data_IF_158953195166
#
_entry.id   IF_158953195166
#
_cell.length_a   1.000
_cell.length_b   1.000
_cell.length_c   1.000
_cell.angle_alpha   90.00
_cell.angle_beta   90.00
_cell.angle_gamma   90.00
#
_symmetry.space_group_name_H-M   'P 1'
#
loop_
_entity.id
_entity.type
_entity.pdbx_description
1 polymer ?
#
# COMPACT_ATOMS: atom_id res chain seq x y z
N UNK A 1 -36.38 -26.85 -31.21
CA UNK A 1 -34.74 -27.37 -31.24
C UNK A 1 -34.36 -25.88 -31.38
N UNK A 2 -33.53 -25.67 -30.21
CA UNK A 2 -32.65 -24.38 -30.45
C UNK A 2 -31.31 -24.72 -29.54
N UNK A 3 -30.55 -24.72 -30.28
CA UNK A 3 -29.54 -25.29 -29.65
C UNK A 3 -28.37 -23.50 -29.57
N UNK A 4 -28.49 -23.43 -27.79
CA UNK A 4 -27.78 -22.53 -27.43
C UNK A 4 -26.09 -22.79 -28.20
N UNK A 5 -25.35 -21.68 -28.84
CA UNK A 5 -24.24 -21.40 -28.99
C UNK A 5 -23.82 -20.48 -28.40
N UNK A 6 -23.04 -20.80 -26.98
CA UNK A 6 -22.40 -19.74 -26.10
C UNK A 6 -21.10 -19.85 -25.26
N UNK A 7 -20.15 -20.79 -25.89
CA UNK A 7 -19.65 -21.30 -25.29
C UNK A 7 -17.88 -20.68 -26.02
N UNK A 8 -17.43 -20.51 -26.67
CA UNK A 8 -16.50 -19.36 -27.43
C UNK A 8 -15.75 -17.91 -26.42
N UNK A 9 -16.83 -17.33 -26.40
CA UNK A 9 -16.33 -15.99 -25.80
C UNK A 9 -16.45 -15.95 -24.48
N UNK A 10 -16.64 -16.68 -23.69
CA UNK A 10 -16.18 -16.84 -22.29
C UNK A 10 -14.57 -17.65 -21.55
N UNK A 11 -14.51 -18.72 -22.62
CA UNK A 11 -13.29 -19.21 -22.89
C UNK A 11 -11.71 -18.12 -23.24
N UNK A 12 -12.27 -17.23 -24.05
CA UNK A 12 -11.38 -15.77 -24.45
C UNK A 12 -11.25 -14.70 -23.14
N UNK A 13 -12.25 -14.70 -22.64
CA UNK A 13 -12.31 -13.88 -21.51
C UNK A 13 -11.56 -14.40 -20.05
N UNK A 14 -11.80 -15.66 -19.57
CA UNK A 14 -11.21 -16.09 -18.80
C UNK A 14 -9.42 -16.56 -19.19
N UNK A 15 -8.89 -16.36 -20.50
CA UNK A 15 -7.85 -16.62 -21.12
C UNK A 15 -7.06 -15.38 -21.05
N UNK A 16 -7.55 -14.35 -20.50
CA UNK A 16 -7.35 -13.06 -20.68
C UNK A 16 -6.80 -12.85 -19.00
N UNK A 17 -7.69 -13.46 -18.37
CA UNK A 17 -7.62 -13.18 -16.62
C UNK A 17 -6.59 -14.07 -15.86
N UNK A 18 -5.71 -14.37 -16.87
CA UNK A 18 -4.22 -14.37 -15.74
C UNK A 18 -3.33 -14.82 -16.75
N UNK A 19 -2.29 -13.75 -16.09
CA UNK A 19 -1.07 -13.35 -15.91
C UNK A 19 -1.27 -14.21 -14.83
N UNK A 20 -0.30 -15.60 -15.00
CA UNK A 20 0.18 -15.90 -13.82
C UNK A 20 1.44 -14.96 -13.54
N UNK A 21 0.80 -14.31 -12.60
CA UNK A 21 2.09 -13.76 -11.58
C UNK A 21 2.38 -14.84 -11.39
N UNK A 22 4.02 -15.35 -11.67
CA UNK A 22 4.35 -15.92 -10.71
C UNK A 22 4.43 -16.12 -9.39
N UNK A 23 4.04 -16.43 -8.62
CA UNK A 23 3.71 -16.26 -7.41
C UNK A 23 5.14 -16.45 -6.51
N UNK A 24 6.25 -15.23 -6.37
CA UNK A 24 7.59 -15.44 -6.21
C UNK A 24 7.21 -16.08 -4.79
N UNK A 25 8.06 -16.84 -4.71
CA UNK A 25 8.41 -17.84 -3.35
C UNK A 25 7.78 -17.53 -2.02
N UNK A 26 6.74 -17.65 -1.33
CA UNK A 26 6.32 -17.30 0.06
C UNK A 26 6.93 -18.46 0.45
N UNK A 27 7.91 -17.60 1.27
CA UNK A 27 8.99 -18.95 2.30
C UNK A 27 7.49 -19.70 3.40
N UNK A 28 7.54 -20.68 3.29
CA UNK A 28 6.69 -21.44 5.08
C UNK A 28 7.33 -20.84 5.78
N UNK A 29 6.17 -20.60 7.14
CA UNK A 29 6.45 -20.22 8.09
C UNK A 29 7.59 -21.24 8.80
N UNK A 30 8.69 -20.90 9.69
CA UNK A 30 9.83 -22.11 9.81
C UNK A 30 11.03 -21.54 9.27
N UNK A 31 10.89 -20.95 7.43
CA UNK A 31 11.98 -21.15 6.72
C UNK A 31 13.32 -19.76 7.84
N UNK A 32 14.20 -20.62 8.27
CA UNK A 32 15.18 -19.93 8.94
C UNK A 32 15.94 -18.96 8.21
N UNK A 33 15.83 -19.15 7.21
CA UNK A 33 16.60 -18.28 5.95
C UNK A 33 16.26 -16.54 5.99
N UNK A 34 17.35 -15.41 6.27
CA UNK A 34 17.31 -13.88 6.99
C UNK A 34 16.69 -13.70 5.50
N UNK A 35 15.62 -12.49 5.58
CA UNK A 35 14.93 -12.03 4.96
C UNK A 35 15.12 -10.54 4.86
N UNK A 36 15.26 -9.58 3.96
CA UNK A 36 15.84 -8.26 3.80
C UNK A 36 14.44 -7.50 3.96
N UNK A 37 14.49 -6.56 4.49
CA UNK A 37 12.75 -5.80 5.26
C UNK A 37 13.64 -4.08 4.79
N UNK A 38 12.93 -3.39 3.68
CA UNK A 38 13.46 -2.02 3.63
C UNK A 38 12.68 -1.30 4.77
N UNK A 39 13.75 -0.33 5.58
CA UNK A 39 13.04 0.54 6.79
C UNK A 39 13.23 1.92 6.21
N UNK A 40 12.06 2.70 6.57
CA UNK A 40 12.03 3.91 6.92
C UNK A 40 11.26 4.52 7.70
N UNK A 41 12.55 5.20 8.53
CA UNK A 41 12.25 5.87 10.28
C UNK A 41 10.96 6.48 10.02
N UNK A 42 11.42 7.62 8.83
CA UNK A 42 10.66 8.75 8.50
C UNK A 42 10.38 10.34 9.83
N UNK A 43 10.08 10.66 9.94
CA UNK A 43 10.20 12.28 10.94
C UNK A 43 9.44 11.65 12.14
N UNK A 44 9.50 12.56 12.92
CA UNK A 44 9.17 12.81 14.35
C UNK A 44 9.31 11.45 15.03
N UNK A 45 8.45 10.61 15.67
CA UNK A 45 8.65 9.70 16.92
C UNK A 45 8.77 8.42 15.74
N UNK A 46 9.21 8.59 14.34
CA UNK A 46 9.60 7.33 13.75
C UNK A 46 10.65 6.79 13.70
N UNK A 47 11.70 7.20 14.29
CA UNK A 47 13.03 6.23 14.59
C UNK A 47 13.12 5.76 15.95
N UNK A 48 12.63 6.69 16.70
CA UNK A 48 11.99 5.45 18.11
C UNK A 48 11.65 4.57 17.83
N UNK A 49 10.18 4.42 17.43
CA UNK A 49 9.37 3.29 16.64
C UNK A 49 9.84 2.25 16.43
N UNK A 50 10.76 2.62 14.87
CA UNK A 50 11.34 1.57 14.63
C UNK A 50 12.56 1.34 14.94
N UNK A 51 13.38 1.93 16.13
CA UNK A 51 14.50 1.44 16.74
C UNK A 51 13.84 0.42 17.66
N UNK A 52 12.58 0.60 18.24
CA UNK A 52 11.86 -0.42 19.21
C UNK A 52 11.55 -1.95 18.95
N UNK A 53 10.92 -1.64 17.17
CA UNK A 53 10.54 -2.85 16.33
C UNK A 53 11.56 -3.42 16.21
N UNK A 54 13.21 -3.22 16.16
CA UNK A 54 14.50 -3.85 16.03
C UNK A 54 14.92 -4.45 16.84
N UNK A 55 14.65 -3.48 17.84
CA UNK A 55 14.88 -4.40 19.56
C UNK A 55 14.05 -5.89 19.91
N UNK A 56 12.63 -5.60 19.23
CA UNK A 56 11.68 -6.71 19.60
C UNK A 56 11.95 -7.51 18.86
N UNK A 57 12.22 -7.37 17.03
CA UNK A 57 12.44 -8.12 15.91
C UNK A 57 13.70 -9.68 16.57
N UNK A 58 15.06 -8.75 16.78
CA UNK A 58 16.14 -9.50 17.76
C UNK A 58 15.63 -10.16 18.52
N UNK A 59 15.06 -9.56 19.72
CA UNK A 59 14.59 -10.64 20.91
C UNK A 59 13.72 -11.89 20.66
N UNK A 60 12.97 -11.44 19.25
CA UNK A 60 12.26 -12.82 19.55
C UNK A 60 13.09 -13.69 18.34
N UNK A 61 14.58 -13.65 18.08
CA UNK A 61 15.19 -13.99 16.59
C UNK A 61 14.53 -14.54 15.34
N UNK A 62 13.75 -13.27 14.98
CA UNK A 62 13.11 -13.09 13.76
C UNK A 62 14.11 -13.13 12.69
N UNK A 63 14.31 -14.25 11.55
CA UNK A 63 15.23 -14.41 10.83
C UNK A 63 15.03 -13.33 9.23
N UNK A 64 15.25 -11.76 9.78
CA UNK A 64 14.96 -10.74 9.35
C UNK A 64 16.31 -9.63 9.42
N UNK A 65 15.99 -8.79 8.46
CA UNK A 65 17.28 -7.71 8.46
C UNK A 65 17.05 -6.45 8.08
N UNK A 66 17.29 -5.26 8.49
CA UNK A 66 16.36 -3.95 7.78
C UNK A 66 17.73 -3.05 7.20
N UNK A 67 16.95 -3.30 5.88
CA UNK A 67 18.10 -1.87 5.08
C UNK A 67 17.56 -0.65 5.42
N UNK A 68 17.95 0.35 6.51
CA UNK A 68 17.44 1.68 6.68
C UNK A 68 17.55 2.37 5.56
N UNK A 69 16.72 3.52 5.41
CA UNK A 69 17.07 4.66 4.33
C UNK A 69 16.30 5.80 5.04
N UNK A 70 17.05 7.47 5.29
CA UNK A 70 17.08 8.31 5.59
C UNK A 70 16.26 8.96 4.80
N UNK A 71 14.69 8.80 4.64
CA UNK A 71 13.28 9.67 4.05
C UNK A 71 12.75 10.29 5.20
N UNK A 72 12.81 11.81 4.91
CA UNK A 72 12.01 12.93 5.97
C UNK A 72 11.21 13.14 4.84
N UNK A 73 9.77 14.15 5.18
CA UNK A 73 8.69 14.57 4.90
C UNK A 73 9.29 16.17 3.99
N UNK A 74 10.15 16.45 3.98
CA UNK A 74 10.30 17.94 3.54
C UNK A 74 11.08 17.54 2.05
N UNK A 75 11.76 16.36 1.92
CA UNK A 75 12.18 15.94 0.44
C UNK A 75 11.43 16.34 -0.26
N UNK A 76 11.89 16.32 -1.77
CA UNK A 76 11.10 16.89 -2.86
C UNK A 76 10.28 15.47 -3.61
N UNK A 77 11.47 14.67 -3.50
CA UNK A 77 11.04 12.92 -3.77
C UNK A 77 11.42 11.83 -3.47
N UNK A 78 11.11 10.88 -3.20
CA UNK A 78 11.70 9.56 -2.91
C UNK A 78 12.72 9.55 -3.45
N UNK A 79 13.97 9.03 -2.56
CA UNK A 79 15.04 8.73 -3.60
C UNK A 79 15.20 7.14 -4.28
N UNK A 80 15.43 7.24 -5.85
CA UNK A 80 15.11 5.95 -5.91
C UNK A 80 15.79 4.60 -5.81
N UNK A 81 16.94 5.01 -4.80
CA UNK A 81 17.49 3.56 -3.71
C UNK A 81 16.52 2.97 -3.21
N UNK A 82 15.48 3.89 -2.76
CA UNK A 82 14.41 3.63 -1.96
C UNK A 82 13.24 2.21 -2.66
N UNK A 83 13.16 3.02 -3.71
CA UNK A 83 12.16 2.39 -4.34
C UNK A 83 12.65 1.11 -5.06
N UNK A 84 13.54 1.10 -5.50
CA UNK A 84 14.48 0.10 -6.08
C UNK A 84 14.72 -1.23 -4.45
N UNK A 85 15.06 -0.43 -3.55
CA UNK A 85 14.78 -1.63 -2.47
C UNK A 85 13.73 -2.00 -2.12
N UNK A 86 12.97 -1.41 -1.86
CA UNK A 86 11.07 -2.10 -1.79
C UNK A 86 11.23 -3.06 -2.67
N UNK A 87 11.32 -2.77 -4.09
CA UNK A 87 11.11 -3.58 -4.92
C UNK A 87 11.74 -4.67 -5.44
N UNK A 88 12.61 -4.86 -4.47
CA UNK A 88 13.23 -5.99 -4.22
C UNK A 88 12.92 -6.59 -3.01
N UNK A 89 12.65 -6.14 -2.12
CA UNK A 89 12.59 -6.99 -0.85
C UNK A 89 11.06 -7.09 -0.29
N UNK A 90 10.58 -6.47 -1.78
CA UNK A 90 8.77 -6.58 -1.60
C UNK A 90 8.19 -6.31 -0.18
N UNK A 91 8.83 -5.84 1.24
CA UNK A 91 8.73 -5.53 1.44
C UNK A 91 8.95 -4.23 2.77
N UNK A 92 8.09 -3.46 2.90
CA UNK A 92 8.94 -2.08 3.73
C UNK A 92 8.43 -1.56 4.82
N UNK A 93 9.01 -1.68 5.82
CA UNK A 93 8.48 -0.74 7.07
C UNK A 93 8.58 0.31 7.33
N UNK A 94 7.65 1.46 7.43
CA UNK A 94 7.67 2.73 7.20
C UNK A 94 7.11 3.16 8.75
N UNK A 95 8.17 4.38 9.15
CA UNK A 95 7.76 5.47 10.11
C UNK A 95 6.60 6.39 9.09
N UNK A 96 6.43 7.36 10.28
CA UNK A 96 5.80 8.78 9.44
C UNK A 96 6.19 9.66 8.52
N UNK A 97 5.63 10.21 7.24
CA UNK A 97 6.40 11.43 6.85
C UNK A 97 5.71 12.61 6.69
N UNK A 98 6.29 13.41 7.48
CA UNK A 98 5.37 15.19 7.56
C UNK A 98 5.06 15.02 6.12
N UNK A 99 3.81 16.00 6.21
CA UNK A 99 3.78 17.05 4.58
C UNK A 99 3.67 18.13 5.22
N UNK A 100 4.59 18.65 4.58
CA UNK A 100 4.15 20.29 5.05
C UNK A 100 3.18 20.84 4.56
N UNK A 101 2.96 21.65 5.12
CA UNK A 101 1.58 22.57 5.31
C UNK A 101 1.96 23.71 4.17
N UNK A 102 1.66 23.77 3.05
CA UNK A 102 1.97 24.51 2.02
C UNK A 102 1.65 24.48 0.44
N UNK A 103 0.80 25.35 0.11
CA UNK A 103 -0.18 25.12 -1.24
C UNK A 103 0.77 24.77 -2.25
N UNK A 104 0.93 23.15 -3.44
CA UNK A 104 1.57 22.77 -4.41
C UNK A 104 2.69 21.73 -3.88
N UNK A 105 3.01 21.22 -2.57
CA UNK A 105 3.74 20.25 -2.52
C UNK A 105 3.15 18.61 -2.59
N UNK A 106 3.56 18.34 -3.33
CA UNK A 106 2.81 16.60 -3.23
C UNK A 106 3.34 15.97 -1.93
N UNK A 107 2.59 15.41 -1.15
CA UNK A 107 3.15 14.57 -0.02
C UNK A 107 3.78 13.13 -0.98
N UNK A 108 5.14 13.24 0.47
CA UNK A 108 5.63 12.18 -0.44
C UNK A 108 4.89 10.44 0.17
N UNK A 109 4.24 10.40 0.60
CA UNK A 109 3.36 9.58 1.15
C UNK A 109 2.63 9.08 0.32
N UNK A 110 1.92 10.60 -1.08
CA UNK A 110 1.10 10.02 -2.18
C UNK A 110 2.33 9.49 -2.77
N UNK A 111 2.93 10.54 -3.32
CA UNK A 111 4.53 9.58 -4.23
C UNK A 111 5.09 8.32 -4.16
N UNK A 112 5.01 7.85 -3.02
CA UNK A 112 5.39 6.68 -2.78
C UNK A 112 4.40 5.74 -2.89
N UNK A 113 3.11 5.82 -2.90
CA UNK A 113 2.12 4.77 -3.30
C UNK A 113 1.86 4.80 -4.80
N UNK A 114 1.83 5.92 -5.45
CA UNK A 114 2.21 6.02 -7.18
C UNK A 114 3.23 5.26 -7.64
N UNK A 115 4.26 5.63 -6.91
CA UNK A 115 5.93 4.73 -7.85
C UNK A 115 5.75 3.60 -7.78
N UNK A 116 5.10 2.57 -5.94
CA UNK A 116 5.27 1.29 -6.43
C UNK A 116 3.86 0.93 -6.60
N UNK A 117 2.92 1.30 -6.92
CA UNK A 117 1.40 1.07 -7.27
C UNK A 117 0.83 0.38 -5.93
N UNK A 118 0.89 1.08 -4.77
CA UNK A 118 0.04 0.52 -3.40
C UNK A 118 -1.26 0.86 -3.70
N UNK A 119 -1.85 0.25 -4.67
CA UNK A 119 -3.08 0.47 -4.70
C UNK A 119 -4.53 0.51 -3.66
N UNK A 120 -4.24 -0.20 -2.67
CA UNK A 120 -5.29 -0.47 -1.39
C UNK A 120 -4.19 -0.32 -0.20
N UNK A 121 -5.21 0.07 0.46
CA UNK A 121 -4.60 0.22 1.70
C UNK A 121 -6.07 -1.06 3.24
N UNK A 122 -5.16 -2.21 3.38
CA UNK A 122 -5.92 -2.43 4.27
C UNK A 122 -5.82 -2.73 5.75
N UNK A 123 -6.90 -2.64 6.46
CA UNK A 123 -6.61 -1.85 7.79
C UNK A 123 -7.92 -2.67 8.92
N UNK A 124 -7.62 -3.93 9.52
CA UNK A 124 -8.45 -4.47 10.11
C UNK A 124 -8.89 -3.64 11.88
N UNK A 125 -10.02 -3.76 11.70
CA UNK A 125 -10.62 -3.02 12.93
C UNK A 125 -11.14 -4.17 13.88
N UNK A 126 -10.78 -3.95 14.90
CA UNK A 126 -11.44 -5.26 16.00
C UNK A 126 -11.54 -4.39 17.64
N UNK A 127 -12.74 -4.97 18.05
CA UNK A 127 -11.86 -4.54 19.42
C UNK A 127 -11.01 -5.36 20.56
N UNK A 128 -9.97 -4.34 21.18
CA UNK A 128 -9.14 -4.67 22.05
C UNK A 128 -10.09 -5.53 23.37
N UNK A 129 -9.69 -6.37 24.03
CA UNK A 129 -10.29 -7.09 25.39
C UNK A 129 -10.20 -6.18 26.59
N UNK A 130 -10.36 -5.14 27.48
CA UNK A 130 -10.36 -4.43 28.61
C UNK A 130 -10.35 -2.81 28.32
N UNK A 131 -10.25 -2.82 26.71
CA UNK A 131 -10.61 -1.21 26.26
C UNK A 131 -11.86 -0.80 25.95
N UNK A 132 -12.88 0.36 26.41
CA UNK A 132 -13.77 0.61 26.25
C UNK A 132 -14.03 0.79 24.93
N UNK A 133 -14.63 0.72 24.24
CA UNK A 133 -15.41 1.52 22.84
C UNK A 133 -16.75 2.12 22.56
N UNK A 134 -17.03 3.15 21.94
CA UNK A 134 -18.24 3.03 21.62
C UNK A 134 -19.16 2.02 20.34
N UNK A 135 -18.52 0.86 20.59
CA UNK A 135 -19.20 0.07 19.91
C UNK A 135 -18.31 -1.45 19.73
N UNK A 136 -19.54 -2.13 20.93
CA UNK A 136 -18.88 -3.68 20.84
C UNK A 136 -19.03 -4.68 19.64
N UNK A 137 -17.75 -5.51 19.89
CA UNK A 137 -18.04 -6.60 18.74
C UNK A 137 -17.75 -6.27 17.76
N UNK A 138 -16.61 -4.85 17.09
CA UNK A 138 -16.31 -4.99 15.92
C UNK A 138 -15.10 -6.17 15.49
N UNK A 139 -15.45 -6.46 14.17
CA UNK A 139 -14.51 -7.05 13.44
C UNK A 139 -15.09 -6.99 12.36
N UNK A 140 -13.98 -5.75 11.58
CA UNK A 140 -14.05 -5.16 10.20
C UNK A 140 -13.21 -4.71 9.35
N UNK A 141 -12.71 -5.38 8.35
CA UNK A 141 -11.69 -5.24 7.26
C UNK A 141 -12.09 -4.23 6.36
N UNK A 142 -11.35 -3.24 6.29
CA UNK A 142 -11.54 -2.02 5.78
C UNK A 142 -10.51 -1.79 4.67
N UNK A 143 -11.03 -2.11 3.29
CA UNK A 143 -10.02 -1.60 2.68
C UNK A 143 -10.31 -0.27 1.63
N UNK A 144 -9.21 0.88 1.31
CA UNK A 144 -9.31 1.82 0.73
C UNK A 144 -8.93 1.73 -0.04
N UNK A 145 -8.86 2.01 -1.20
CA UNK A 145 -8.15 2.64 -2.52
C UNK A 145 -7.47 3.90 -2.42
N UNK A 146 -6.46 3.81 -2.93
CA UNK A 146 -5.33 4.73 -2.22
C UNK A 146 -4.64 5.57 -3.81
N UNK A 147 -4.81 5.20 -4.80
CA UNK A 147 -4.03 6.01 -6.30
C UNK A 147 -5.22 6.58 -7.31
N UNK A 148 -6.72 5.95 -7.70
CA UNK A 148 -7.51 6.21 -8.50
C UNK A 148 -8.53 7.51 -7.64
N UNK A 149 -9.47 7.35 -8.03
CA UNK A 149 -11.00 8.04 -7.64
C UNK A 149 -10.23 9.59 -7.44
N UNK A 150 -10.31 9.85 -5.66
CA UNK A 150 -10.55 10.92 -5.62
C UNK A 150 -8.40 11.75 -4.95
N UNK A 151 -7.94 10.34 -5.29
CA UNK A 151 -6.66 10.31 -5.05
C UNK A 151 -5.73 10.59 -6.36
N UNK A 152 -5.96 10.64 -7.66
CA UNK A 152 -6.02 10.90 -8.98
C UNK A 152 -5.69 11.90 -9.26
N UNK A 153 -5.70 13.24 -8.34
CA UNK A 153 -4.93 14.52 -9.01
C UNK A 153 -5.82 14.99 -9.81
N UNK A 154 -6.92 14.44 -10.48
CA UNK A 154 -7.16 15.26 -11.86
C UNK A 154 -8.09 16.54 -11.49
N UNK A 155 -7.51 17.64 -10.98
CA UNK A 155 -8.23 18.34 -10.54
C UNK A 155 -7.86 19.65 -11.32
N UNK A 156 -8.41 20.56 -11.62
CA UNK A 156 -8.12 21.66 -12.67
C UNK A 156 -9.41 22.40 -12.25
N UNK A 157 -8.54 23.84 -12.50
CA UNK A 157 -9.50 25.60 -12.17
C UNK A 157 -10.06 25.81 -13.52
N UNK A 158 -11.26 25.80 -13.86
CA UNK A 158 -12.36 26.12 -14.76
C UNK A 158 -12.21 27.33 -14.80
N UNK A 159 -12.47 28.42 -13.80
CA UNK A 159 -12.34 29.88 -13.56
C UNK A 159 -11.87 29.84 -12.18
N UNK A 160 -11.35 31.27 -11.81
CA UNK A 160 -10.84 31.62 -11.25
C UNK A 160 -12.01 31.62 -9.30
N UNK A 161 -11.51 30.62 -9.06
CA UNK A 161 -11.99 30.21 -7.15
C UNK A 161 -12.88 29.11 -7.30
N UNK A 162 -13.50 28.63 -8.60
CA UNK A 162 -14.17 27.23 -9.08
C UNK A 162 -12.93 26.15 -9.61
N UNK A 163 -12.92 24.77 -9.11
CA UNK A 163 -12.06 23.79 -9.16
C UNK A 163 -13.05 22.18 -9.41
N UNK A 164 -12.81 22.20 -10.81
CA UNK A 164 -13.39 20.76 -10.94
C UNK A 164 -12.60 19.39 -10.55
N UNK A 165 -13.48 18.47 -10.23
CA UNK A 165 -12.25 17.16 -10.29
C UNK A 165 -12.84 15.97 -10.46
N UNK A 166 -12.42 15.26 -11.20
CA UNK A 166 -12.66 14.25 -11.95
C UNK A 166 -12.40 13.18 -11.15
N UNK A 167 -12.97 12.23 -10.47
CA UNK A 167 -12.91 10.93 -10.35
C UNK A 167 -12.85 10.10 -10.87
N UNK A 168 -11.81 9.18 -11.69
CA UNK A 168 -11.97 8.19 -12.31
C UNK A 168 -11.05 6.39 -11.59
N UNK A 169 -11.90 5.84 -11.38
CA UNK A 169 -11.39 4.66 -11.48
C UNK A 169 -11.08 3.25 -12.89
N UNK A 170 -10.14 2.96 -12.93
CA UNK A 170 -9.99 2.35 -13.62
C UNK A 170 -10.29 0.61 -13.66
N UNK A 171 -11.00 0.00 -14.59
CA UNK A 171 -11.69 -1.83 -13.95
C UNK A 171 -10.75 -2.34 -13.54
N UNK A 172 -9.75 -2.40 -13.45
CA UNK A 172 -8.88 -3.61 -13.42
C UNK A 172 -7.94 -3.46 -11.65
N UNK A 173 -8.30 -1.95 -11.24
CA UNK A 173 -7.90 -1.68 -9.94
C UNK A 173 -9.48 -1.95 -9.13
N UNK A 174 -10.62 -1.95 -9.31
CA UNK A 174 -11.85 -2.33 -8.92
C UNK A 174 -12.04 -3.61 -8.61
N UNK A 175 -11.49 -4.60 -9.52
CA UNK A 175 -11.72 -6.17 -9.63
C UNK A 175 -10.99 -6.62 -8.05
N UNK A 176 -9.35 -5.73 -7.79
CA UNK A 176 -8.92 -6.49 -6.51
C UNK A 176 -9.54 -6.03 -5.62
N UNK A 177 -9.97 -4.53 -5.59
CA UNK A 177 -10.78 -4.37 -4.35
C UNK A 177 -12.18 -5.16 -4.00
N UNK A 178 -12.54 -5.27 -5.37
CA UNK A 178 -14.18 -5.68 -4.80
C UNK A 178 -13.90 -7.36 -4.57
N UNK A 179 -12.65 -8.31 -4.36
CA UNK A 179 -12.20 -9.40 -4.63
C UNK A 179 -11.29 -9.78 -3.22
N UNK A 180 -10.75 -8.86 -3.21
CA UNK A 180 -10.08 -9.21 -1.46
C UNK A 180 -11.03 -9.47 -0.39
#
# INVERSE_FOLDING_TARGET
MATTRSAPLLKHLLARLNPVRSVTYMPRPGDGTPRAVTMIPGDGIGPLVTGAVEQVMEAMHAPLYFEKYEVYGDMKAVPAEVLESVRKNKVCLKGGLATPMGGGVSSLNVQLRKELDLYASLVNCFNLPGLPTRHDNVDIVVIRENTEGEYSGLEHEVVPGVVESLKVLAFDHLRFVCFL
#
